data_IF_688371062126
#
_entry.id   IF_688371062126
#
_cell.length_a   1.000
_cell.length_b   1.000
_cell.length_c   1.000
_cell.angle_alpha   90.00
_cell.angle_beta   90.00
_cell.angle_gamma   90.00
#
_symmetry.space_group_name_H-M   'P 1'
#
loop_
_entity.id
_entity.type
_entity.pdbx_description
1 polymer ?
#
# COMPACT_ATOMS: atom_id res chain seq x y z
N UNK A 1 -54.01 -18.86 -51.22
CA UNK A 1 -53.50 -19.00 -51.46
C UNK A 1 -52.29 -18.28 -53.03
N UNK A 2 -51.72 -18.07 -52.91
CA UNK A 2 -50.79 -17.19 -54.12
C UNK A 2 -51.28 -15.46 -55.11
N UNK A 3 -50.84 -15.06 -55.06
CA UNK A 3 -49.44 -13.91 -54.65
C UNK A 3 -49.68 -12.63 -55.76
N UNK A 4 -48.98 -11.74 -55.49
CA UNK A 4 -48.38 -10.66 -55.76
C UNK A 4 -49.16 -9.53 -57.07
N UNK A 5 -49.22 -8.28 -56.54
CA UNK A 5 -48.67 -7.00 -57.29
C UNK A 5 -50.05 -6.31 -57.86
N UNK A 6 -50.26 -5.20 -57.82
CA UNK A 6 -50.54 -3.83 -58.88
C UNK A 6 -49.68 -2.92 -57.44
N UNK A 7 -48.88 -2.06 -58.23
CA UNK A 7 -48.68 -0.61 -57.86
C UNK A 7 -49.43 0.62 -57.67
N UNK A 8 -50.27 1.26 -56.86
CA UNK A 8 -50.53 2.50 -57.33
C UNK A 8 -50.30 3.43 -55.78
N UNK A 9 -49.43 4.30 -56.72
CA UNK A 9 -49.28 6.04 -55.76
C UNK A 9 -50.10 6.28 -55.13
N UNK A 10 -49.34 6.84 -53.67
CA UNK A 10 -49.80 7.45 -52.56
C UNK A 10 -48.79 8.60 -52.38
N UNK A 11 -48.79 10.12 -52.59
CA UNK A 11 -47.83 10.87 -52.28
C UNK A 11 -47.72 11.03 -50.77
N UNK A 12 -46.00 10.32 -50.72
CA UNK A 12 -45.69 10.71 -49.30
C UNK A 12 -45.17 12.15 -49.14
N UNK A 13 -45.73 13.42 -48.35
CA UNK A 13 -45.12 14.29 -48.29
C UNK A 13 -44.57 13.95 -46.47
N UNK A 14 -43.41 13.70 -46.61
CA UNK A 14 -42.37 13.17 -45.15
C UNK A 14 -41.95 14.91 -45.32
N UNK A 15 -42.69 16.02 -44.85
CA UNK A 15 -42.16 17.14 -44.00
C UNK A 15 -41.64 16.63 -42.89
N UNK A 16 -40.25 16.84 -42.28
CA UNK A 16 -40.18 17.45 -40.86
C UNK A 16 -39.96 16.59 -39.89
N UNK A 17 -38.91 15.98 -39.35
CA UNK A 17 -38.13 16.51 -38.49
C UNK A 17 -36.96 15.52 -38.30
N UNK A 18 -35.66 16.50 -38.88
CA UNK A 18 -34.39 16.40 -37.92
C UNK A 18 -34.53 16.38 -36.18
N UNK A 19 -34.53 15.21 -35.73
CA UNK A 19 -34.46 15.14 -34.39
C UNK A 19 -32.89 14.49 -34.58
N UNK A 20 -32.12 15.36 -34.51
CA UNK A 20 -30.34 15.24 -33.90
C UNK A 20 -29.46 13.57 -33.77
N UNK A 21 -29.54 13.42 -35.28
CA UNK A 21 -28.21 13.29 -34.76
C UNK A 21 -27.19 13.76 -34.70
N UNK A 22 -26.23 13.83 -33.23
CA UNK A 22 -25.74 14.83 -32.61
C UNK A 22 -24.72 15.67 -34.18
N UNK A 23 -24.87 16.69 -34.01
CA UNK A 23 -23.95 18.15 -35.36
C UNK A 23 -22.44 17.70 -33.86
N UNK A 24 -21.63 16.74 -34.45
CA UNK A 24 -20.24 16.93 -34.28
C UNK A 24 -19.68 17.71 -35.25
N UNK A 25 -19.60 18.84 -35.06
CA UNK A 25 -19.19 20.18 -35.33
C UNK A 25 -17.52 20.14 -36.05
N UNK A 26 -17.86 19.67 -36.89
CA UNK A 26 -15.68 19.57 -37.60
C UNK A 26 -15.03 21.01 -37.46
N UNK A 27 -14.26 21.46 -36.43
CA UNK A 27 -13.67 22.48 -36.19
C UNK A 27 -13.98 23.98 -35.43
N UNK A 28 -13.79 23.42 -34.05
CA UNK A 28 -12.84 24.30 -33.34
C UNK A 28 -11.81 23.90 -32.46
N UNK A 29 -10.52 23.92 -33.20
CA UNK A 29 -9.50 22.98 -32.33
C UNK A 29 -10.01 22.51 -30.81
N UNK A 30 -10.14 21.03 -31.21
CA UNK A 30 -9.94 20.97 -29.46
C UNK A 30 -8.62 21.13 -28.99
N UNK A 31 -8.41 22.01 -28.86
CA UNK A 31 -7.32 23.02 -28.00
C UNK A 31 -7.70 22.13 -26.74
N UNK A 32 -6.76 20.63 -26.53
CA UNK A 32 -6.23 20.27 -25.34
C UNK A 32 -5.59 21.00 -24.87
N UNK A 33 -5.67 22.28 -24.51
CA UNK A 33 -4.82 23.31 -23.23
C UNK A 33 -4.66 23.17 -22.68
N UNK A 34 -3.39 21.90 -22.10
CA UNK A 34 -3.18 21.93 -20.59
C UNK A 34 -3.13 22.58 -20.21
N UNK A 35 -4.13 22.83 -19.04
CA UNK A 35 -4.07 23.74 -17.84
C UNK A 35 -3.16 22.99 -16.71
N UNK A 36 -2.08 23.56 -16.36
CA UNK A 36 -1.52 22.83 -15.09
C UNK A 36 -2.45 23.63 -13.98
N UNK A 37 -2.06 22.57 -13.18
CA UNK A 37 -3.27 23.46 -11.85
C UNK A 37 -4.58 22.82 -12.16
N UNK A 38 -5.36 22.43 -13.42
CA UNK A 38 -6.88 22.40 -13.45
C UNK A 38 -7.42 21.03 -12.58
N UNK A 39 -6.80 20.21 -12.34
CA UNK A 39 -6.66 18.78 -11.65
C UNK A 39 -7.02 18.12 -11.80
N UNK A 40 -7.02 18.01 -13.47
CA UNK A 40 -6.64 17.21 -14.45
C UNK A 40 -5.57 17.06 -15.23
N UNK A 41 -5.02 15.64 -15.42
CA UNK A 41 -3.83 15.22 -16.19
C UNK A 41 -3.98 15.08 -17.64
N UNK A 42 -3.89 16.00 -18.54
CA UNK A 42 -4.01 16.20 -19.80
C UNK A 42 -3.09 16.31 -20.96
N UNK A 43 -3.68 16.43 -22.03
CA UNK A 43 -2.50 16.93 -23.02
C UNK A 43 -0.89 16.25 -23.18
N UNK A 44 0.12 17.18 -22.72
CA UNK A 44 1.31 16.70 -22.52
C UNK A 44 1.77 16.72 -20.68
N UNK A 45 0.77 17.16 -20.00
CA UNK A 45 1.00 16.96 -18.67
C UNK A 45 1.61 15.75 -18.10
N UNK A 46 2.19 15.64 -16.97
CA UNK A 46 2.81 14.09 -16.80
C UNK A 46 1.85 13.93 -15.46
N UNK A 47 1.49 14.77 -14.43
CA UNK A 47 0.17 14.91 -13.07
C UNK A 47 0.10 16.54 -13.40
N UNK A 48 -0.76 16.88 -12.41
CA UNK A 48 -1.30 18.01 -12.16
C UNK A 48 -1.66 17.74 -10.68
N UNK A 49 -1.00 19.11 -10.01
CA UNK A 49 -1.10 19.11 -8.15
C UNK A 49 -0.95 17.94 -7.89
N UNK A 50 -1.86 17.69 -7.32
CA UNK A 50 -1.71 16.20 -6.01
C UNK A 50 -2.03 14.85 -7.06
N UNK A 51 -2.47 15.11 -8.23
CA UNK A 51 -3.36 13.87 -9.32
C UNK A 51 -1.86 13.57 -10.48
N UNK A 52 -1.25 12.67 -9.78
CA UNK A 52 0.04 12.05 -9.81
C UNK A 52 0.02 11.07 -11.15
N UNK A 53 -1.25 10.99 -11.49
CA UNK A 53 -1.69 9.83 -12.79
C UNK A 53 -1.48 8.32 -12.33
N UNK A 54 -1.42 7.99 -10.83
CA UNK A 54 -1.13 6.51 -10.22
C UNK A 54 0.44 6.33 -9.73
N UNK A 55 1.47 7.62 -9.71
CA UNK A 55 2.52 7.06 -9.68
C UNK A 55 3.04 7.71 -8.43
N UNK A 56 4.07 7.11 -7.86
CA UNK A 56 4.42 7.02 -6.53
C UNK A 56 5.80 6.99 -6.39
N UNK A 57 5.85 8.15 -5.04
CA UNK A 57 7.27 7.69 -4.59
C UNK A 57 8.34 6.50 -5.46
N UNK A 58 7.51 5.26 -4.66
CA UNK A 58 8.28 4.01 -5.02
C UNK A 58 8.41 3.74 -6.65
N UNK A 59 7.13 3.58 -6.95
CA UNK A 59 7.40 3.90 -8.94
C UNK A 59 8.57 5.15 -9.91
N UNK A 60 8.90 5.95 -8.70
CA UNK A 60 10.48 7.11 -8.75
C UNK A 60 11.65 6.39 -8.75
N UNK A 61 11.22 5.45 -7.58
CA UNK A 61 12.64 4.81 -7.58
C UNK A 61 12.72 5.32 -5.91
N UNK A 62 11.92 6.11 -4.94
CA UNK A 62 12.09 6.51 -4.18
C UNK A 62 11.52 4.95 -2.79
N UNK A 63 11.38 5.34 -1.61
CA UNK A 63 10.86 3.78 -0.38
C UNK A 63 9.76 4.63 -0.07
N UNK A 64 9.64 5.80 0.06
CA UNK A 64 8.04 6.46 0.36
C UNK A 64 7.92 7.45 0.74
N UNK A 65 6.43 7.97 1.33
CA UNK A 65 6.04 9.85 1.09
C UNK A 65 5.49 9.96 0.05
N UNK A 66 5.47 11.13 -0.05
CA UNK A 66 4.36 11.76 -0.95
C UNK A 66 5.00 12.10 -2.40
N UNK A 67 4.17 11.84 -3.31
CA UNK A 67 4.98 12.44 -4.57
C UNK A 67 3.68 13.54 -4.64
N UNK A 68 4.97 14.38 -5.66
CA UNK A 68 3.94 15.84 -5.88
C UNK A 68 4.13 16.44 -7.46
N UNK A 69 3.81 17.35 -7.60
CA UNK A 69 3.37 17.39 -9.27
C UNK A 69 4.90 18.49 -9.14
N UNK A 70 5.55 19.27 -10.12
CA UNK A 70 6.24 20.32 -9.94
C UNK A 70 5.11 21.48 -11.14
N UNK A 71 5.74 22.64 -10.72
CA UNK A 71 4.41 23.49 -10.75
C UNK A 71 4.41 23.91 -12.71
N UNK A 72 4.70 22.95 -13.31
CA UNK A 72 5.19 23.40 -14.73
C UNK A 72 4.63 22.21 -15.08
N UNK A 73 4.01 20.88 -14.08
CA UNK A 73 3.54 19.57 -14.64
C UNK A 73 3.91 18.61 -15.72
N UNK A 74 5.88 19.33 -15.87
CA UNK A 74 6.45 18.30 -17.07
C UNK A 74 6.93 17.29 -16.00
N UNK A 75 7.08 17.69 -14.94
CA UNK A 75 7.74 16.61 -14.20
C UNK A 75 7.58 16.03 -12.22
N UNK A 76 7.98 14.88 -11.89
CA UNK A 76 7.19 14.88 -10.74
C UNK A 76 8.20 15.89 -9.93
N UNK A 77 7.54 16.12 -8.70
CA UNK A 77 8.31 16.58 -7.55
C UNK A 77 8.43 15.51 -6.54
N UNK A 78 9.85 15.02 -6.30
CA UNK A 78 10.01 14.22 -5.10
C UNK A 78 10.44 14.53 -3.60
N UNK A 79 10.48 15.57 -3.73
CA UNK A 79 10.75 16.65 -2.47
C UNK A 79 11.08 16.37 -1.58
N UNK A 80 9.56 15.88 -1.19
CA UNK A 80 8.84 14.92 0.04
C UNK A 80 8.85 13.60 0.06
N UNK A 81 9.55 12.71 -0.97
CA UNK A 81 10.07 11.19 -1.25
C UNK A 81 11.67 11.21 -0.40
N UNK A 82 11.33 9.58 0.37
CA UNK A 82 12.26 9.42 1.22
C UNK A 82 13.28 8.29 0.58
N UNK A 83 14.41 7.56 0.92
CA UNK A 83 14.78 6.68 0.62
C UNK A 83 14.10 5.47 0.66
N UNK A 84 14.43 4.38 0.47
CA UNK A 84 13.98 3.02 0.78
C UNK A 84 14.87 2.89 1.97
N UNK A 85 14.01 2.24 2.79
CA UNK A 85 14.55 1.59 4.41
C UNK A 85 15.84 0.39 3.50
N UNK A 86 17.19 0.31 4.08
CA UNK A 86 18.11 -0.33 4.26
C UNK A 86 18.18 -1.51 5.12
N UNK A 87 17.73 -2.85 4.96
CA UNK A 87 17.82 -3.87 6.20
C UNK A 87 18.91 -4.60 6.53
N UNK A 88 19.75 -4.59 7.04
CA UNK A 88 20.96 -5.01 7.59
C UNK A 88 22.13 -3.79 7.73
N UNK A 89 21.34 -2.52 7.75
CA UNK A 89 22.55 -1.78 7.79
C UNK A 89 22.81 -1.19 8.85
N UNK A 90 22.28 -1.76 10.05
CA UNK A 90 22.59 -1.76 11.79
C UNK A 90 21.96 -0.03 11.92
N UNK A 91 20.84 0.44 11.48
CA UNK A 91 20.13 1.73 11.27
C UNK A 91 18.52 1.40 11.42
N UNK A 92 17.74 1.70 11.83
CA UNK A 92 16.24 1.62 12.08
C UNK A 92 15.88 2.68 11.63
N UNK A 93 15.32 2.56 9.75
CA UNK A 93 15.24 3.37 9.07
C UNK A 93 13.22 3.48 8.44
N UNK A 94 12.45 3.97 8.47
CA UNK A 94 11.13 4.46 8.18
C UNK A 94 10.87 3.00 9.17
N UNK A 95 9.63 2.73 8.73
CA UNK A 95 8.76 1.55 9.07
C UNK A 95 9.38 0.15 9.52
N UNK A 96 10.91 0.26 9.37
CA UNK A 96 11.65 -1.28 9.94
C UNK A 96 11.38 -1.24 11.84
N UNK A 97 10.96 -2.45 11.72
CA UNK A 97 10.89 -3.14 13.40
C UNK A 97 12.27 -2.87 14.16
N UNK A 98 12.81 -3.25 13.62
CA UNK A 98 14.33 -3.28 13.99
C UNK A 98 15.42 -3.63 12.54
N UNK A 99 16.85 -3.25 13.16
CA UNK A 99 17.84 -3.36 12.30
C UNK A 99 19.29 -4.00 12.98
N UNK A 100 19.51 -5.23 12.50
CA UNK A 100 20.78 -5.93 13.15
C UNK A 100 20.22 -5.40 14.64
N UNK A 101 21.49 -4.64 15.27
CA UNK A 101 21.73 -4.31 16.73
C UNK A 101 20.63 -2.98 17.05
N UNK A 102 20.31 -2.49 15.94
CA UNK A 102 19.32 -1.58 16.14
C UNK A 102 17.50 -2.09 16.67
N UNK A 103 17.49 -2.45 17.73
CA UNK A 103 16.19 -3.67 18.20
C UNK A 103 15.19 -2.85 18.99
N UNK A 104 15.51 -1.28 18.59
CA UNK A 104 14.38 -0.44 19.34
C UNK A 104 14.01 -0.34 20.90
N UNK A 105 14.68 -0.30 21.39
CA UNK A 105 15.47 -0.51 22.90
C UNK A 105 14.30 -2.15 23.50
N UNK A 106 14.07 -2.54 22.61
CA UNK A 106 13.17 -3.92 22.81
C UNK A 106 14.34 -5.16 22.77
N UNK A 107 14.35 -6.11 24.17
CA UNK A 107 14.68 -6.92 24.63
C UNK A 107 13.50 -8.13 24.89
N UNK A 108 14.38 -9.01 24.94
CA UNK A 108 13.63 -10.40 25.83
C UNK A 108 12.68 -9.97 26.44
N UNK A 109 13.34 -9.31 27.52
CA UNK A 109 12.41 -9.38 28.57
C UNK A 109 11.66 -8.01 28.87
N UNK A 110 11.60 -6.98 27.69
CA UNK A 110 10.74 -6.59 27.57
C UNK A 110 8.77 -7.20 26.42
N UNK A 111 9.28 -8.49 25.95
CA UNK A 111 8.79 -8.93 25.19
C UNK A 111 8.08 -10.67 25.79
N UNK A 112 8.15 -10.43 27.50
CA UNK A 112 7.69 -11.04 28.12
C UNK A 112 8.88 -13.04 28.38
N UNK A 113 9.76 -12.29 27.82
CA UNK A 113 10.51 -13.81 28.37
C UNK A 113 11.70 -13.62 29.70
N UNK A 114 12.18 -14.54 29.80
CA UNK A 114 13.52 -14.58 31.41
C UNK A 114 13.91 -13.35 30.63
N UNK A 115 14.62 -13.61 29.94
CA UNK A 115 15.76 -13.15 29.25
C UNK A 115 16.32 -13.47 27.76
N UNK A 116 18.24 -13.91 27.72
CA UNK A 116 18.84 -13.83 25.98
C UNK A 116 18.82 -12.96 25.12
N UNK A 117 19.30 -13.35 24.05
CA UNK A 117 19.08 -12.16 23.14
C UNK A 117 18.50 -11.86 21.72
N UNK A 118 17.76 -11.05 22.19
CA UNK A 118 17.26 -10.52 21.30
C UNK A 118 17.16 -10.26 19.60
N UNK A 119 16.76 -10.69 18.72
CA UNK A 119 17.63 -10.76 17.41
C UNK A 119 16.33 -9.54 16.16
N UNK A 120 16.96 -9.01 15.10
CA UNK A 120 15.73 -8.46 14.16
C UNK A 120 15.61 -9.88 13.03
N UNK A 121 14.61 -9.83 12.65
CA UNK A 121 14.51 -10.51 11.27
C UNK A 121 15.49 -10.33 10.31
N UNK A 122 15.47 -11.20 9.22
CA UNK A 122 16.52 -10.91 8.13
C UNK A 122 15.82 -9.87 7.08
N UNK A 123 14.21 -9.62 7.32
CA UNK A 123 13.69 -8.86 6.25
C UNK A 123 12.73 -7.61 7.14
N UNK A 124 13.48 -7.42 8.56
CA UNK A 124 13.33 -6.45 9.10
C UNK A 124 11.62 -5.57 9.91
N UNK A 125 11.03 -6.63 9.14
CA UNK A 125 9.53 -7.06 9.36
C UNK A 125 9.30 -7.09 11.17
N UNK A 126 10.31 -7.50 12.22
CA UNK A 126 9.92 -8.12 13.29
C UNK A 126 11.09 -8.88 13.89
N UNK A 127 10.56 -8.93 15.24
CA UNK A 127 11.88 -9.13 16.19
C UNK A 127 12.30 -10.95 15.86
N UNK A 128 12.97 -11.29 16.47
CA UNK A 128 13.91 -13.09 16.19
C UNK A 128 13.54 -12.91 17.69
N UNK A 129 12.66 -13.73 18.34
CA UNK A 129 12.67 -14.63 19.98
C UNK A 129 13.38 -15.93 19.75
N UNK A 130 14.40 -16.17 18.95
CA UNK A 130 14.58 -18.09 18.55
C UNK A 130 15.62 -17.89 20.03
N UNK A 131 16.70 -16.75 20.56
CA UNK A 131 17.68 -16.93 20.77
C UNK A 131 17.76 -16.03 22.00
N UNK A 132 15.48 -15.70 22.80
CA UNK A 132 15.14 -15.59 23.76
C UNK A 132 15.20 -16.76 25.34
N UNK A 133 15.32 -16.46 26.06
CA UNK A 133 15.15 -18.13 26.94
C UNK A 133 13.84 -17.71 27.70
N UNK A 134 12.71 -17.87 27.62
CA UNK A 134 11.54 -18.72 28.06
C UNK A 134 12.33 -19.30 30.04
N UNK A 135 11.72 -18.78 31.22
CA UNK A 135 11.81 -19.12 32.36
C UNK A 135 11.96 -20.26 32.44
N UNK A 136 12.73 -21.16 32.80
CA UNK A 136 12.30 -22.64 33.08
C UNK A 136 11.94 -22.53 34.30
N UNK A 137 10.40 -22.21 34.33
CA UNK A 137 9.70 -22.27 35.48
C UNK A 137 8.32 -21.17 35.64
N UNK A 138 7.62 -21.93 34.79
CA UNK A 138 6.04 -21.21 34.78
C UNK A 138 5.19 -22.43 35.29
N UNK A 139 4.86 -22.26 36.60
CA UNK A 139 3.62 -23.22 37.06
C UNK A 139 2.58 -23.40 36.47
N UNK A 140 2.21 -24.60 35.68
CA UNK A 140 0.95 -24.76 34.73
C UNK A 140 2.05 -25.44 33.26
N UNK A 141 2.95 -25.77 33.40
CA UNK A 141 3.62 -26.38 32.27
C UNK A 141 3.42 -27.88 32.59
N UNK A 142 2.70 -28.19 33.39
CA UNK A 142 2.91 -29.76 33.63
C UNK A 142 4.48 -30.81 33.85
N UNK A 143 5.74 -29.59 34.17
CA UNK A 143 6.54 -30.26 34.57
C UNK A 143 7.27 -29.50 35.92
N UNK A 144 8.21 -29.98 36.69
CA UNK A 144 8.61 -29.59 37.98
C UNK A 144 9.99 -29.11 37.55
N UNK A 145 10.11 -27.65 37.08
CA UNK A 145 11.78 -26.98 36.91
C UNK A 145 12.35 -26.61 38.13
N UNK A 146 13.47 -26.59 37.39
CA UNK A 146 14.53 -26.07 39.03
C UNK A 146 14.47 -25.21 39.73
N UNK A 147 13.51 -24.04 39.31
CA UNK A 147 12.98 -22.95 39.91
C UNK A 147 11.65 -22.97 40.42
N UNK A 148 10.83 -24.05 40.43
CA UNK A 148 9.85 -24.39 40.90
C UNK A 148 9.55 -25.10 41.90
N UNK A 149 8.36 -24.67 42.63
CA UNK A 149 7.97 -25.55 43.83
C UNK A 149 7.09 -26.67 43.36
N UNK A 150 5.81 -26.08 42.40
CA UNK A 150 4.74 -27.01 42.25
C UNK A 150 4.55 -26.72 40.50
N UNK A 151 4.10 -27.31 39.69
CA UNK A 151 3.49 -26.98 38.79
C UNK A 151 1.88 -27.83 38.69
N UNK A 152 0.71 -26.79 38.87
CA UNK A 152 -0.54 -27.61 39.15
C UNK A 152 -0.50 -28.90 40.18
N UNK A 153 -0.99 -29.52 40.08
CA UNK A 153 -1.08 -30.38 40.53
C UNK A 153 0.30 -31.11 41.12
N UNK A 154 1.18 -31.21 40.51
CA UNK A 154 2.84 -31.64 40.82
C UNK A 154 3.60 -31.04 41.89
N UNK A 155 3.53 -31.23 42.82
CA UNK A 155 3.67 -30.34 44.09
C UNK A 155 5.06 -30.54 44.51
N UNK A 156 6.39 -30.87 44.13
CA UNK A 156 7.45 -31.05 43.99
C UNK A 156 8.22 -32.46 45.18
N UNK A 157 6.96 -32.77 45.39
CA UNK A 157 7.32 -33.37 46.98
C UNK A 157 6.68 -33.06 48.34
N UNK A 158 6.07 -31.44 48.33
CA UNK A 158 5.10 -31.23 49.42
C UNK A 158 4.14 -31.99 49.44
N UNK A 159 3.52 -31.50 50.79
CA UNK A 159 2.31 -31.75 51.19
C UNK A 159 1.28 -30.93 51.30
N UNK A 160 0.29 -30.70 51.52
CA UNK A 160 -1.03 -29.83 51.27
C UNK A 160 -0.86 -30.09 53.33
#
# INVERSE_FOLDING_TARGET
MKFVSKLSVLTLACALIASGCGEKEPGTADLDVAVCGDGQVSGKEVCDGIEVAGETCVSQGFGEGTLGCSADCMSYDATACRAAPVCGNNVREADEACDGYDLADQSCALQGYAGGNLGCNADCTGFNFAACTEEAGYCGNGNIDATEICDGNSLGGQNC
#
